data_IF_661485013330
#
_entry.id   IF_661485013330
#
_cell.length_a   1.000
_cell.length_b   1.000
_cell.length_c   1.000
_cell.angle_alpha   90.00
_cell.angle_beta   90.00
_cell.angle_gamma   90.00
#
_symmetry.space_group_name_H-M   'P 1'
#
loop_
_entity.id
_entity.type
_entity.pdbx_description
1 polymer ?
#
# COMPACT_ATOMS: atom_id res chain seq x y z
N UNK A 1 -6.38 -2.84 -7.46
CA UNK A 1 -7.02 -1.34 -8.00
C UNK A 1 -7.40 -1.22 -9.16
N UNK A 2 -8.91 -0.97 -9.63
CA UNK A 2 -9.33 -1.26 -11.12
C UNK A 2 -9.58 0.33 -11.72
N UNK A 3 -9.36 1.40 -11.41
CA UNK A 3 -9.61 2.42 -11.75
C UNK A 3 -9.36 3.54 -10.43
N UNK A 4 -8.86 4.82 -11.06
CA UNK A 4 -8.34 5.98 -10.69
C UNK A 4 -8.71 7.47 -11.09
N UNK A 5 -9.30 7.97 -10.40
CA UNK A 5 -9.58 9.65 -10.84
C UNK A 5 -8.68 10.67 -10.12
N UNK A 6 -8.53 11.60 -10.86
CA UNK A 6 -7.74 12.70 -10.26
C UNK A 6 -8.82 14.10 -10.07
N UNK A 7 -9.28 14.49 -8.67
CA UNK A 7 -10.32 15.60 -8.44
C UNK A 7 -9.96 16.60 -8.22
N UNK A 8 -9.74 17.84 -9.16
CA UNK A 8 -8.43 19.59 -8.91
C UNK A 8 -9.63 19.80 -8.10
N UNK A 9 -9.03 20.58 -7.38
CA UNK A 9 -10.26 21.38 -6.21
C UNK A 9 -10.51 22.57 -6.81
N UNK A 10 -10.07 22.50 -8.27
CA UNK A 10 -10.78 24.01 -9.10
C UNK A 10 -11.31 23.01 -9.80
N UNK A 11 -12.52 23.93 -10.51
CA UNK A 11 -13.86 23.63 -11.24
C UNK A 11 -12.83 23.92 -13.18
N UNK A 12 -11.95 25.29 -13.21
CA UNK A 12 -11.28 25.12 -14.40
C UNK A 12 -9.66 25.05 -13.85
N UNK A 13 -9.62 24.11 -14.85
CA UNK A 13 -7.90 23.26 -14.89
C UNK A 13 -7.13 24.58 -15.48
N UNK A 14 -5.90 24.78 -14.65
CA UNK A 14 -4.83 25.46 -15.02
C UNK A 14 -3.89 24.81 -15.97
N UNK A 15 -3.49 25.18 -17.04
CA UNK A 15 -2.60 24.30 -18.00
C UNK A 15 -1.04 24.86 -17.48
N UNK A 16 -0.71 24.00 -17.16
CA UNK A 16 0.86 24.41 -16.54
C UNK A 16 1.59 23.59 -17.64
N UNK A 17 2.67 23.56 -18.43
CA UNK A 17 3.23 22.23 -19.45
C UNK A 17 3.67 21.06 -18.51
N UNK A 18 4.83 21.62 -17.53
CA UNK A 18 5.00 20.98 -16.51
C UNK A 18 4.23 19.96 -15.80
N UNK A 19 3.39 20.63 -14.95
CA UNK A 19 2.55 19.86 -14.44
C UNK A 19 1.35 19.49 -15.37
N UNK A 20 1.02 19.36 -16.59
CA UNK A 20 0.52 18.15 -17.64
C UNK A 20 1.12 17.30 -18.01
N UNK A 21 2.64 17.58 -17.68
CA UNK A 21 3.65 15.88 -18.01
C UNK A 21 3.97 15.55 -16.56
N UNK A 22 3.77 15.91 -15.61
CA UNK A 22 3.78 15.03 -14.59
C UNK A 22 2.79 14.17 -14.15
N UNK A 23 1.30 14.94 -14.26
CA UNK A 23 -0.09 14.21 -14.01
C UNK A 23 -0.24 13.24 -15.54
N UNK A 24 0.69 13.19 -16.34
CA UNK A 24 0.48 12.18 -17.59
C UNK A 24 1.28 10.76 -17.41
N UNK A 25 2.60 11.47 -16.34
CA UNK A 25 3.71 10.54 -15.90
C UNK A 25 2.53 10.02 -14.94
N UNK A 26 1.85 10.21 -14.14
CA UNK A 26 1.51 9.47 -12.81
C UNK A 26 0.10 9.10 -13.21
N UNK A 27 -0.85 9.25 -14.09
CA UNK A 27 -1.92 8.55 -14.30
C UNK A 27 -1.31 7.73 -15.19
N UNK A 28 -0.37 7.23 -16.15
CA UNK A 28 0.33 5.80 -16.78
C UNK A 28 0.23 5.47 -15.66
N UNK A 29 1.16 5.54 -14.62
CA UNK A 29 1.53 4.83 -13.68
C UNK A 29 0.86 3.92 -12.87
N UNK A 30 -0.63 4.52 -12.57
CA UNK A 30 -1.61 4.14 -11.65
C UNK A 30 -2.48 3.31 -12.83
N UNK A 31 -2.62 3.70 -14.08
CA UNK A 31 -3.64 3.16 -14.69
C UNK A 31 -2.87 1.49 -14.97
N UNK A 32 -1.24 1.38 -15.01
CA UNK A 32 -0.63 0.16 -15.24
C UNK A 32 -0.25 -0.31 -14.26
N UNK A 33 -0.16 0.13 -12.81
CA UNK A 33 0.31 -0.41 -11.89
C UNK A 33 -0.25 -1.63 -10.81
N UNK A 34 -0.12 -2.66 -10.53
CA UNK A 34 -0.39 -3.61 -9.86
C UNK A 34 -0.88 -3.30 -8.31
N UNK A 35 -1.42 -2.20 -7.65
CA UNK A 35 -1.90 -2.13 -6.86
C UNK A 35 -2.95 -2.72 -6.12
N UNK A 36 -2.51 -3.22 -4.82
CA UNK A 36 -3.74 -3.97 -4.07
C UNK A 36 -3.75 -3.67 -2.52
N UNK A 37 -5.28 -3.70 -1.71
CA UNK A 37 -5.40 -3.67 -0.63
C UNK A 37 -6.04 -4.33 -0.30
N UNK A 38 -6.53 -4.51 1.31
CA UNK A 38 -7.62 -4.71 2.06
C UNK A 38 -7.73 -3.66 3.56
N UNK A 39 -9.23 -3.71 3.68
CA UNK A 39 -9.72 -2.57 4.29
C UNK A 39 -9.58 -3.43 6.22
N UNK A 40 -9.35 -4.98 6.19
CA UNK A 40 -9.18 -5.63 7.46
C UNK A 40 -7.60 -6.79 7.43
N UNK A 41 -6.95 -6.45 6.38
CA UNK A 41 -5.55 -7.36 6.41
C UNK A 41 -4.56 -6.73 6.20
N UNK A 42 -3.33 -6.38 6.42
CA UNK A 42 -1.99 -5.58 5.92
C UNK A 42 -1.71 -6.68 5.31
N UNK A 43 -1.58 -5.88 4.14
CA UNK A 43 -0.96 -6.04 2.70
C UNK A 43 0.29 -6.15 2.58
N UNK A 44 1.10 -5.21 3.31
CA UNK A 44 1.91 -4.43 3.64
C UNK A 44 3.35 -5.53 4.52
N UNK A 45 2.82 -6.16 5.43
CA UNK A 45 3.17 -6.94 6.30
C UNK A 45 3.46 -8.19 6.18
N UNK A 46 4.02 -9.15 6.28
CA UNK A 46 4.25 -10.79 6.44
C UNK A 46 2.87 -11.08 7.44
N UNK A 47 2.76 -12.47 7.38
CA UNK A 47 2.03 -13.27 8.33
C UNK A 47 2.94 -13.40 9.85
N UNK A 48 4.01 -13.51 9.71
CA UNK A 48 4.99 -13.56 11.01
C UNK A 48 4.55 -12.24 11.35
N UNK A 49 5.19 -11.01 10.56
CA UNK A 49 5.10 -9.60 11.30
C UNK A 49 4.02 -9.49 11.82
N UNK A 50 2.66 -9.61 11.15
CA UNK A 50 1.87 -8.98 11.40
C UNK A 50 1.15 -9.83 12.91
N UNK A 51 1.14 -11.16 12.93
CA UNK A 51 0.98 -11.89 14.42
C UNK A 51 1.43 -11.31 15.42
N UNK A 52 2.84 -10.71 15.40
CA UNK A 52 3.44 -9.50 16.48
C UNK A 52 2.95 -8.18 16.57
N UNK A 53 1.97 -7.90 15.90
CA UNK A 53 1.44 -6.48 15.70
C UNK A 53 0.55 -6.58 16.81
N UNK A 54 0.12 -5.31 17.53
CA UNK A 54 -0.91 -4.83 18.47
C UNK A 54 -2.40 -4.49 18.00
N UNK A 55 -3.16 -5.76 17.43
CA UNK A 55 -4.29 -5.05 17.41
C UNK A 55 -5.16 -3.91 17.44
N UNK A 56 -4.59 -3.54 18.63
CA UNK A 56 -4.98 -2.16 19.24
C UNK A 56 -4.51 -0.86 18.49
N UNK A 57 -4.08 -1.02 17.85
CA UNK A 57 -3.51 -0.01 16.82
C UNK A 57 -4.15 0.14 15.36
N UNK A 58 -4.81 1.33 14.61
CA UNK A 58 -5.57 1.76 13.74
C UNK A 58 -4.09 0.35 12.60
N UNK A 59 -4.86 0.32 11.44
CA UNK A 59 -4.18 -0.71 10.24
C UNK A 59 -2.62 -0.16 9.96
N UNK A 60 -2.96 1.50 9.41
CA UNK A 60 -1.41 2.39 9.11
C UNK A 60 -0.36 2.57 10.02
N UNK A 61 -0.73 2.42 11.15
CA UNK A 61 0.32 2.12 11.95
C UNK A 61 1.19 1.02 12.25
N UNK A 62 0.44 -0.31 11.82
CA UNK A 62 1.11 -1.52 12.27
C UNK A 62 2.01 -2.00 10.72
N UNK A 63 1.64 -1.36 9.52
CA UNK A 63 2.19 -1.50 8.43
C UNK A 63 4.04 -1.19 8.52
N UNK A 64 4.44 -2.12 7.52
CA UNK A 64 5.35 -2.46 6.86
C UNK A 64 6.07 -1.20 6.49
N UNK A 65 6.24 0.23 6.24
CA UNK A 65 6.96 1.49 6.04
C UNK A 65 7.12 0.73 4.31
N UNK A 66 8.06 -0.08 3.97
CA UNK A 66 9.03 -0.33 3.11
C UNK A 66 7.66 -0.79 1.76
N UNK A 67 6.66 -1.41 2.32
CA UNK A 67 5.45 -1.59 1.42
C UNK A 67 4.64 -0.61 1.28
N UNK A 68 4.59 0.17 2.30
CA UNK A 68 2.93 1.38 2.23
C UNK A 68 3.44 2.51 0.99
N UNK A 69 3.30 1.61 -0.23
CA UNK A 69 3.48 2.83 -1.51
C UNK A 69 2.60 3.87 -1.62
N UNK A 70 1.52 4.20 -1.12
CA UNK A 70 0.72 5.58 -1.11
C UNK A 70 1.02 6.13 0.38
N UNK A 71 2.18 6.23 1.25
CA UNK A 71 2.57 7.16 2.26
C UNK A 71 2.46 8.35 2.32
N UNK A 72 3.13 8.78 0.71
CA UNK A 72 3.39 10.24 0.75
C UNK A 72 2.20 10.72 0.23
N UNK A 73 1.48 10.59 -0.52
CA UNK A 73 -0.34 11.13 -0.69
C UNK A 73 -0.75 11.30 0.50
N UNK A 74 -0.57 10.67 1.48
CA UNK A 74 -1.07 10.40 2.91
C UNK A 74 -0.31 11.06 3.94
N UNK A 75 1.06 11.96 3.25
CA UNK A 75 1.28 12.57 4.51
C UNK A 75 0.41 13.47 5.21
N UNK A 76 -0.42 14.46 4.78
CA UNK A 76 -0.93 15.41 5.55
C UNK A 76 -2.44 14.38 6.21
N UNK A 77 -2.37 13.85 5.99
CA UNK A 77 -3.35 12.17 7.18
C UNK A 77 -3.31 11.89 8.30
N UNK A 78 -1.77 12.02 7.80
CA UNK A 78 -0.76 11.20 9.14
C UNK A 78 -0.36 12.28 9.78
N UNK A 79 0.03 12.88 9.47
CA UNK A 79 0.41 14.47 10.53
C UNK A 79 -0.51 14.62 11.19
N UNK A 80 -2.20 15.13 10.83
CA UNK A 80 -2.94 15.34 11.42
C UNK A 80 -3.32 13.90 12.79
N UNK A 81 -3.69 12.63 11.74
CA UNK A 81 -3.35 11.78 12.87
C UNK A 81 -2.35 11.52 13.95
N UNK A 82 -1.24 12.22 13.75
CA UNK A 82 -0.30 12.40 14.92
C UNK A 82 -0.30 13.36 15.67
N UNK A 83 -1.05 14.56 15.10
CA UNK A 83 -1.02 16.17 16.37
C UNK A 83 0.27 16.25 15.83
N UNK A 84 0.93 16.24 14.60
CA UNK A 84 2.06 17.39 13.56
C UNK A 84 0.87 18.21 13.29
N UNK A 85 1.70 19.45 13.44
CA UNK A 85 0.80 20.81 12.74
C UNK A 85 1.41 20.55 11.57
N UNK A 86 0.79 20.06 10.41
CA UNK A 86 0.52 20.63 8.70
C UNK A 86 0.62 22.01 9.18
N UNK A 87 1.51 22.75 7.85
CA UNK A 87 1.78 24.27 8.12
C UNK A 87 1.05 25.00 7.81
N UNK A 88 -0.55 24.25 7.60
CA UNK A 88 -1.90 24.74 7.60
C UNK A 88 -2.68 25.46 8.99
N UNK A 89 -1.70 25.72 9.73
CA UNK A 89 -1.52 26.29 11.66
C UNK A 89 -3.35 25.87 11.91
N UNK A 90 -3.68 24.62 11.62
CA UNK A 90 -4.70 24.05 12.73
C UNK A 90 -3.73 23.71 13.81
N UNK A 91 -3.87 24.42 14.64
CA UNK A 91 -3.88 23.75 16.53
C UNK A 91 -4.58 22.89 17.06
N UNK A 92 -4.08 21.65 16.79
CA UNK A 92 -5.09 20.79 17.68
C UNK A 92 -4.04 19.50 17.83
N UNK A 93 -4.38 18.77 18.60
CA UNK A 93 -3.36 17.31 19.11
C UNK A 93 -3.64 16.38 18.50
N UNK A 94 -3.60 15.26 18.84
CA UNK A 94 -3.91 14.13 17.93
C UNK A 94 -4.92 13.77 17.34
N UNK A 95 -5.42 13.68 16.02
CA UNK A 95 -6.89 13.52 15.70
C UNK A 95 -7.10 11.96 15.14
N UNK A 96 -7.29 11.26 15.96
CA UNK A 96 -7.39 9.17 16.26
C UNK A 96 -8.75 9.72 15.24
N UNK A 97 -9.73 10.32 14.47
CA UNK A 97 -10.63 9.90 14.04
C UNK A 97 -10.48 9.85 12.21
N UNK A 98 -9.22 10.52 12.00
CA UNK A 98 -8.55 10.44 10.75
C UNK A 98 -8.10 9.15 10.65
N UNK A 99 -7.70 8.32 11.12
CA UNK A 99 -7.17 6.67 11.08
C UNK A 99 -7.84 5.76 10.24
N UNK A 100 -8.98 5.73 10.41
CA UNK A 100 -9.95 5.16 9.21
C UNK A 100 -10.00 5.57 7.66
N UNK A 101 -9.11 6.54 7.38
CA UNK A 101 -9.09 7.61 5.87
C UNK A 101 -7.59 6.88 5.59
N UNK A 102 -6.32 6.29 6.54
CA UNK A 102 -5.53 6.09 6.05
C UNK A 102 -5.76 4.54 6.03
N UNK A 103 -5.70 4.34 4.34
CA UNK A 103 -5.22 3.07 3.37
C UNK A 103 -4.43 3.04 2.70
N UNK A 104 -3.41 1.86 3.42
CA UNK A 104 -2.14 1.37 3.32
C UNK A 104 -2.52 0.46 1.28
N UNK A 105 -2.07 0.73 0.60
CA UNK A 105 -1.69 0.34 -0.84
C UNK A 105 -0.32 0.24 -1.08
N UNK A 106 -0.31 -1.80 -1.06
CA UNK A 106 0.86 -2.31 -1.79
C UNK A 106 0.51 -2.46 -3.27
N UNK A 107 1.92 -2.18 -3.58
CA UNK A 107 2.62 -2.18 -5.02
C UNK A 107 2.86 -3.38 -5.35
N UNK A 108 2.76 -4.50 -6.50
CA UNK A 108 3.29 -5.17 -6.57
C UNK A 108 2.66 -6.75 -7.19
N UNK A 109 2.32 -7.71 -6.43
CA UNK A 109 0.80 -9.00 -6.93
C UNK A 109 0.23 -9.67 -5.73
N UNK A 110 -0.54 -9.75 -6.10
CA UNK A 110 -1.58 -10.62 -5.55
C UNK A 110 -2.06 -11.98 -5.92
N UNK A 111 -1.97 -12.93 -5.30
CA UNK A 111 -2.76 -14.11 -6.42
C UNK A 111 -3.08 -15.05 -5.21
N UNK A 112 -4.35 -15.14 -5.17
CA UNK A 112 -5.41 -16.24 -4.46
C UNK A 112 -5.87 -17.22 -5.39
N UNK A 113 -5.65 -18.39 -5.17
CA UNK A 113 -6.48 -19.73 -5.50
C UNK A 113 -6.77 -21.24 -4.94
N UNK A 114 -7.58 -20.80 -5.21
CA UNK A 114 -7.89 -21.97 -4.42
C UNK A 114 -8.00 -23.48 -5.47
N UNK A 115 -7.66 -24.39 -4.43
CA UNK A 115 -7.04 -26.17 -4.91
C UNK A 115 -7.17 -26.94 -3.89
N UNK A 116 -6.90 -28.53 -4.63
CA UNK A 116 -6.96 -29.32 -3.94
C UNK A 116 -5.66 -30.41 -4.14
N UNK A 117 -4.78 -30.54 -3.08
CA UNK A 117 -4.08 -31.67 -2.91
C UNK A 117 -4.63 -32.97 -2.53
N UNK A 118 -5.03 -33.85 -3.88
CA UNK A 118 -5.40 -35.00 -3.13
C UNK A 118 -7.11 -34.90 -2.83
N UNK A 119 -7.85 -35.62 -1.69
CA UNK A 119 -8.85 -35.03 -1.12
C UNK A 119 -9.04 -33.69 -0.29
N UNK A 120 -7.73 -33.39 -0.20
CA UNK A 120 -7.61 -31.87 0.80
C UNK A 120 -7.76 -30.99 0.23
N UNK A 121 -9.09 -30.16 0.47
CA UNK A 121 -8.69 -28.48 0.09
C UNK A 121 -7.77 -27.51 0.43
N UNK A 122 -7.53 -26.91 0.02
CA UNK A 122 -6.54 -25.58 0.01
C UNK A 122 -6.49 -24.45 -0.69
N UNK A 123 -6.40 -23.30 -0.01
CA UNK A 123 -6.39 -22.07 -0.51
C UNK A 123 -4.28 -21.95 -0.61
N UNK A 124 -4.14 -21.38 -1.70
CA UNK A 124 -2.87 -21.12 -1.73
C UNK A 124 -3.15 -19.52 -1.95
N UNK A 125 -2.16 -18.78 -1.55
CA UNK A 125 -1.99 -17.13 -1.41
C UNK A 125 -0.60 -17.00 -1.89
N UNK A 126 -0.27 -16.42 -2.85
CA UNK A 126 1.11 -15.86 -3.63
C UNK A 126 1.22 -14.16 -3.42
N UNK A 127 2.06 -13.26 -2.53
CA UNK A 127 2.24 -12.75 -2.21
C UNK A 127 3.23 -11.52 -2.87
N UNK A 128 3.81 -10.89 -3.48
CA UNK A 128 4.48 -9.95 -3.94
C UNK A 128 4.61 -8.27 -3.40
N UNK A 129 5.77 -8.26 -2.69
CA UNK A 129 5.11 -6.57 -2.36
C UNK A 129 6.74 -6.23 -2.58
N UNK A 130 6.61 -4.58 -3.23
CA UNK A 130 7.94 -3.95 -3.80
C UNK A 130 8.04 -2.82 -3.03
N UNK A 131 9.24 -2.61 -2.11
CA UNK A 131 9.60 -1.50 -1.76
C UNK A 131 9.49 -0.58 -2.23
N UNK A 132 8.44 0.69 -2.06
CA UNK A 132 8.95 2.12 -2.27
C UNK A 132 10.10 2.88 -2.13
N UNK A 133 10.76 2.63 -1.59
CA UNK A 133 12.12 2.45 -1.49
C UNK A 133 13.13 2.68 -2.48
N UNK A 134 13.91 3.35 -3.07
CA UNK A 134 15.13 3.34 -4.23
C UNK A 134 14.26 2.53 -5.04
N UNK A 135 12.99 2.90 -5.36
CA UNK A 135 12.15 2.21 -7.06
C UNK A 135 12.56 3.11 -8.02
N UNK A 136 13.22 2.39 -9.28
CA UNK A 136 13.72 3.25 -10.14
C UNK A 136 14.42 2.21 -11.31
N UNK A 137 14.97 2.82 -12.24
CA UNK A 137 15.42 2.00 -13.71
C UNK A 137 17.17 1.42 -13.14
N UNK A 138 17.58 0.46 -13.38
CA UNK A 138 18.86 -0.94 -13.22
C UNK A 138 20.01 0.05 -13.29
N UNK A 139 20.08 1.52 -13.99
CA UNK A 139 21.62 2.57 -13.97
C UNK A 139 21.11 3.62 -13.13
N UNK A 140 20.07 4.14 -12.20
CA UNK A 140 19.75 5.05 -11.36
C UNK A 140 19.99 4.25 -9.99
N UNK A 141 19.31 3.14 -9.54
CA UNK A 141 19.29 2.78 -8.45
C UNK A 141 19.78 1.47 -7.82
N UNK A 142 20.83 0.87 -8.42
CA UNK A 142 21.94 -0.33 -7.77
C UNK A 142 22.05 0.45 -6.67
N UNK A 143 22.82 -0.79 -5.93
CA UNK A 143 23.50 -0.08 -4.80
C UNK A 143 22.33 0.31 -3.34
N UNK A 144 23.27 0.37 -2.21
CA UNK A 144 22.59 0.71 -0.95
C UNK A 144 22.69 2.38 -0.78
N UNK A 145 21.38 3.03 -0.18
CA UNK A 145 21.65 4.62 0.34
C UNK A 145 22.21 4.36 1.65
N UNK A 146 22.52 5.83 2.08
CA UNK A 146 23.28 6.00 3.22
C UNK A 146 21.73 5.97 4.44
N UNK A 147 20.66 5.78 4.10
CA UNK A 147 19.96 4.82 5.43
C UNK A 147 19.68 3.68 5.31
N UNK A 148 20.74 2.89 4.32
CA UNK A 148 20.63 1.20 4.14
C UNK A 148 19.43 0.31 3.47
N UNK A 149 18.39 1.30 2.48
CA UNK A 149 17.91 1.11 1.95
C UNK A 149 18.54 0.37 0.56
N UNK A 150 18.26 -0.62 0.14
CA UNK A 150 18.56 -1.05 -0.90
C UNK A 150 18.05 -1.08 -2.19
N UNK A 151 18.41 -1.09 -3.63
CA UNK A 151 17.67 -0.79 -4.99
C UNK A 151 17.03 -1.86 -4.88
N UNK A 152 15.61 -1.57 -5.75
CA UNK A 152 14.52 -2.72 -6.31
C UNK A 152 14.33 -3.85 -5.15
N UNK A 153 14.10 -3.59 -4.05
CA UNK A 153 13.84 -4.87 -3.20
C UNK A 153 12.46 -4.91 -3.26
N UNK A 154 12.53 -6.29 -3.12
CA UNK A 154 10.89 -7.43 -3.19
C UNK A 154 10.90 -8.18 -2.05
N UNK A 155 9.61 -8.01 -0.85
CA UNK A 155 9.32 -9.36 -0.68
C UNK A 155 8.58 -10.11 -1.53
N UNK A 156 8.61 -11.44 -1.05
CA UNK A 156 7.65 -12.45 -1.54
C UNK A 156 7.19 -13.51 -0.48
N UNK A 157 5.49 -13.55 -0.50
CA UNK A 157 5.26 -14.50 0.85
C UNK A 157 4.21 -15.70 -0.06
N UNK A 158 4.34 -16.95 0.46
CA UNK A 158 3.64 -18.09 0.50
C UNK A 158 2.74 -18.34 2.12
N UNK A 159 1.40 -18.35 1.24
CA UNK A 159 0.87 -18.68 2.54
C UNK A 159 -0.47 -19.53 1.80
N UNK A 160 -0.62 -21.12 2.94
CA UNK A 160 -1.47 -21.79 2.38
C UNK A 160 -2.56 -22.40 3.86
N UNK A 161 -3.34 -21.86 3.54
CA UNK A 161 -4.76 -22.28 4.47
C UNK A 161 -5.19 -23.48 3.92
N UNK A 162 -5.40 -24.42 4.70
CA UNK A 162 -5.93 -26.07 5.02
C UNK A 162 -7.04 -25.91 5.58
N UNK A 163 -8.29 -27.19 4.79
CA UNK A 163 -9.41 -27.25 4.90
C UNK A 163 -10.38 -26.10 4.94
N UNK A 164 -9.96 -24.56 3.94
CA UNK A 164 -11.19 -24.07 3.89
C UNK A 164 -12.14 -24.70 2.61
N UNK A 165 -13.61 -24.80 3.47
CA UNK A 165 -14.57 -25.34 3.23
C UNK A 165 -15.36 -24.78 2.85
N UNK A 166 -14.62 -23.47 2.86
CA UNK A 166 -15.53 -22.02 2.46
C UNK A 166 -15.25 -22.00 0.90
N UNK A 167 -15.48 -22.91 -0.19
CA UNK A 167 -15.72 -22.02 -1.37
C UNK A 167 -15.59 -20.89 -2.20
N UNK A 168 -16.16 -20.32 -1.11
CA UNK A 168 -16.69 -18.65 -1.23
C UNK A 168 -15.54 -18.15 -0.96
N UNK A 169 -15.20 -17.13 -2.01
CA UNK A 169 -14.11 -16.05 -1.72
C UNK A 169 -15.17 -14.86 -0.96
N UNK A 170 -15.72 -14.93 0.68
CA UNK A 170 -16.48 -14.13 1.33
C UNK A 170 -15.52 -12.54 1.27
N UNK A 171 -16.25 -12.28 0.72
CA UNK A 171 -16.67 -10.66 0.41
C UNK A 171 -17.51 -10.30 1.35
N UNK A 172 -16.67 -8.94 2.20
CA UNK A 172 -17.26 -7.92 2.77
C UNK A 172 -17.54 -7.03 1.62
#
# INVERSE_FOLDING_TARGET
>A
VISTEFLPLRERALHDPDEDTYLTLLKTLLRTGPMYFSYSFDLTSSFQRQAQSNPSHPLWKRTDDRFFWNKFIQSDFIDLANGAGSGSGLRGGPQAGVDPFILPVMFGMLRITQTRIKSTPLTFTLITRRSRHRAGTRYLTRGIDDQGHVGNYNETEQIVILNDDDGSLGGF
#
